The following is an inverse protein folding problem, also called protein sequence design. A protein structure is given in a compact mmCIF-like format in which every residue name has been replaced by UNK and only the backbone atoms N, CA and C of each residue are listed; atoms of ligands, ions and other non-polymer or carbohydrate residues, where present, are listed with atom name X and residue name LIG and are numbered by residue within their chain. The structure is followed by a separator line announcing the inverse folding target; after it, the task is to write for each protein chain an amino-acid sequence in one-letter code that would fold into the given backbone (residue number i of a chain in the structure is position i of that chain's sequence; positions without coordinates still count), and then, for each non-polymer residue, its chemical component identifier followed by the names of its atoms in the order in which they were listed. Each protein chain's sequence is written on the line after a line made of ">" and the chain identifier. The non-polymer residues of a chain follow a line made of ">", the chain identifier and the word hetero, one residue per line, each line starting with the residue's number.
data_IF_006190325186
#
_entry.id   IF_006190325186
#
_cell.length_a   1.000
_cell.length_b   1.000
_cell.length_c   1.000
_cell.angle_alpha   90.00
_cell.angle_beta   90.00
_cell.angle_gamma   90.00
#
_symmetry.space_group_name_H-M   'P 1'
#
loop_
_entity.id
_entity.type
_entity.pdbx_description
1 polymer ?
#
# COMPACT_ATOMS: atom_id res chain seq x y z
N UNK A 1 6.81 9.66 -13.68
CA UNK A 1 8.11 8.80 -14.12
C UNK A 1 8.50 8.31 -15.58
N UNK A 2 9.43 8.60 -16.13
CA UNK A 2 9.79 7.59 -17.19
C UNK A 2 11.34 7.66 -17.32
N UNK A 3 12.09 6.08 -17.15
CA UNK A 3 13.84 6.60 -17.83
C UNK A 3 12.96 4.76 -18.36
N UNK A 4 13.05 5.47 -19.51
CA UNK A 4 12.93 3.28 -20.07
C UNK A 4 14.44 3.48 -20.76
N UNK A 5 15.47 2.69 -20.61
CA UNK A 5 17.10 2.46 -20.48
C UNK A 5 17.14 2.37 -22.01
N UNK A 6 18.51 3.22 -22.20
CA UNK A 6 18.84 4.71 -21.54
C UNK A 6 18.95 5.43 -22.94
N UNK A 7 19.21 6.75 -22.62
CA UNK A 7 20.00 7.39 -21.36
C UNK A 7 18.89 8.37 -21.13
N UNK A 8 19.67 9.62 -19.95
CA UNK A 8 21.22 10.14 -19.58
C UNK A 8 20.55 10.87 -17.98
N UNK A 9 22.00 11.46 -17.96
CA UNK A 9 22.23 12.31 -16.82
C UNK A 9 23.03 11.29 -15.78
N UNK A 10 23.58 10.31 -15.91
CA UNK A 10 24.16 9.36 -15.03
C UNK A 10 24.37 10.37 -13.85
N UNK A 11 23.73 10.17 -12.60
CA UNK A 11 24.17 9.13 -11.52
C UNK A 11 23.56 7.83 -11.84
N UNK A 12 24.25 6.62 -12.05
CA UNK A 12 23.45 5.32 -11.82
C UNK A 12 22.69 5.21 -10.31
N UNK A 13 21.79 5.22 -10.41
CA UNK A 13 20.87 4.69 -8.88
C UNK A 13 21.16 3.37 -8.72
N UNK A 14 22.35 2.84 -7.73
CA UNK A 14 22.24 1.30 -7.70
C UNK A 14 21.26 0.58 -7.22
N UNK A 15 20.09 -0.24 -8.25
CA UNK A 15 19.77 -0.61 -8.53
C UNK A 15 19.65 -1.85 -7.56
N UNK A 16 20.69 -2.12 -7.51
CA UNK A 16 21.40 -3.59 -6.65
C UNK A 16 20.77 -3.30 -5.21
N UNK A 17 20.67 -1.76 -4.48
CA UNK A 17 20.61 -1.49 -3.73
C UNK A 17 19.11 -0.83 -3.05
N UNK A 18 18.53 -1.15 -2.13
CA UNK A 18 17.58 -0.46 -1.38
C UNK A 18 17.05 1.21 -1.71
N UNK A 19 17.87 1.29 -1.16
CA UNK A 19 18.30 3.11 -1.86
C UNK A 19 18.37 3.49 -2.81
N UNK A 20 18.96 2.94 -4.12
CA UNK A 20 18.83 3.35 -5.17
C UNK A 20 17.46 3.25 -6.52
N UNK A 21 17.02 1.95 -5.46
CA UNK A 21 15.75 1.45 -6.31
C UNK A 21 14.56 2.51 -5.48
N UNK A 22 15.18 3.14 -4.49
CA UNK A 22 14.18 3.90 -3.31
C UNK A 22 14.25 5.40 -4.49
N UNK A 23 15.34 6.07 -4.85
CA UNK A 23 15.89 6.75 -5.14
C UNK A 23 14.72 6.95 -6.91
N UNK A 24 15.36 6.09 -7.48
CA UNK A 24 14.80 5.46 -9.01
C UNK A 24 12.89 5.49 -9.09
N UNK A 25 12.52 4.97 -7.89
CA UNK A 25 10.79 4.95 -7.60
C UNK A 25 10.56 6.10 -6.91
N UNK A 26 11.07 6.99 -6.14
CA UNK A 26 10.95 8.35 -5.63
C UNK A 26 9.37 9.12 -6.21
N UNK A 27 8.51 9.37 -5.16
CA UNK A 27 7.44 9.87 -5.94
C UNK A 27 8.11 11.69 -6.08
N UNK A 28 7.57 12.73 -7.23
CA UNK A 28 7.95 13.41 -7.56
C UNK A 28 7.35 14.81 -6.33
N UNK A 29 8.79 15.76 -6.49
CA UNK A 29 8.25 17.27 -5.50
C UNK A 29 6.36 16.98 -5.56
N UNK A 30 6.05 17.42 -4.41
CA UNK A 30 4.23 18.01 -4.46
C UNK A 30 4.06 18.47 -5.30
N UNK A 31 2.88 18.33 -6.21
CA UNK A 31 1.89 19.00 -7.02
C UNK A 31 2.13 20.49 -6.52
N UNK A 32 1.37 21.64 -7.06
CA UNK A 32 0.97 22.78 -6.52
C UNK A 32 -0.46 22.72 -6.26
N UNK A 33 -0.81 23.13 -4.99
CA UNK A 33 -2.22 22.86 -4.83
C UNK A 33 -2.40 21.35 -3.44
N UNK A 34 -1.30 20.98 -3.64
CA UNK A 34 -0.88 19.70 -2.40
C UNK A 34 -1.79 17.96 -2.55
N UNK A 35 -1.92 18.32 -4.15
CA UNK A 35 -2.63 17.20 -3.98
C UNK A 35 -1.93 15.55 -4.07
N UNK A 36 -2.60 14.79 -3.58
CA UNK A 36 -1.85 13.14 -2.79
C UNK A 36 -1.25 12.58 -4.49
N UNK A 37 -0.01 11.78 -4.60
CA UNK A 37 0.44 11.08 -5.91
C UNK A 37 -0.86 9.71 -5.00
N UNK A 38 -1.00 9.11 -6.27
CA UNK A 38 -1.84 7.72 -6.65
C UNK A 38 -0.95 6.79 -7.52
N UNK A 39 -0.25 5.83 -6.51
CA UNK A 39 0.61 4.74 -7.27
C UNK A 39 -0.07 3.41 -7.53
N UNK A 40 -0.39 2.84 -8.60
CA UNK A 40 -1.01 1.04 -8.78
C UNK A 40 0.53 0.98 -9.23
N UNK A 41 0.57 -0.64 -8.22
CA UNK A 41 1.50 -1.79 -9.29
C UNK A 41 0.97 -2.96 -8.87
N UNK A 42 1.01 -3.89 -9.96
CA UNK A 42 0.58 -5.10 -10.62
C UNK A 42 1.78 -5.63 -11.26
N UNK A 43 1.62 -7.31 -10.67
CA UNK A 43 2.08 -8.20 -11.53
C UNK A 43 0.99 -8.92 -12.23
N UNK A 44 1.24 -9.14 -13.59
CA UNK A 44 0.69 -10.38 -14.41
C UNK A 44 1.57 -11.79 -15.19
N UNK A 45 0.95 -12.28 -15.08
CA UNK A 45 1.36 -13.26 -16.26
C UNK A 45 1.58 -12.81 -18.04
N UNK A 46 1.95 -13.51 -18.67
CA UNK A 46 2.19 -13.52 -20.06
C UNK A 46 1.16 -12.79 -21.09
N UNK A 47 0.00 -13.67 -20.42
CA UNK A 47 -1.46 -13.68 -20.78
C UNK A 47 -2.37 -12.41 -20.44
N UNK A 48 -2.15 -11.77 -19.35
CA UNK A 48 -2.56 -10.99 -18.14
C UNK A 48 -3.22 -11.24 -17.40
N UNK A 49 -3.06 -12.41 -16.97
CA UNK A 49 -3.67 -12.94 -15.76
C UNK A 49 -2.76 -12.62 -14.33
N UNK A 50 -3.94 -11.95 -13.39
CA UNK A 50 -3.40 -11.05 -12.18
C UNK A 50 -3.10 -12.04 -11.00
N UNK A 51 -3.45 -13.57 -11.34
CA UNK A 51 -3.13 -14.69 -10.17
C UNK A 51 -2.65 -15.77 -11.14
N UNK A 52 -1.70 -16.62 -10.50
CA UNK A 52 -1.53 -18.16 -10.75
C UNK A 52 -2.22 -19.12 -9.17
N UNK A 53 -2.57 -19.79 -9.64
CA UNK A 53 -2.82 -20.76 -7.61
C UNK A 53 -3.95 -20.54 -6.91
N UNK A 54 -4.79 -19.43 -7.51
CA UNK A 54 -5.32 -18.58 -6.55
C UNK A 54 -4.58 -17.06 -5.97
N UNK A 55 -3.26 -17.36 -6.09
CA UNK A 55 -2.40 -15.84 -5.54
C UNK A 55 -2.03 -15.36 -6.89
N UNK A 56 -1.44 -13.68 -6.59
CA UNK A 56 -0.54 -13.20 -7.02
C UNK A 56 0.96 -13.49 -6.92
N UNK A 57 1.43 -14.13 -5.92
CA UNK A 57 2.55 -14.35 -5.54
C UNK A 57 3.45 -15.47 -6.18
N UNK A 58 2.71 -16.36 -6.78
CA UNK A 58 3.51 -17.50 -7.85
C UNK A 58 3.69 -16.59 -9.14
N UNK A 59 3.30 -15.74 -9.39
CA UNK A 59 3.78 -14.39 -10.74
C UNK A 59 5.30 -13.55 -10.64
N UNK A 60 5.52 -13.60 -9.20
CA UNK A 60 6.54 -12.52 -8.66
C UNK A 60 7.70 -13.03 -8.60
N UNK A 61 8.91 -12.52 -9.33
CA UNK A 61 10.68 -12.74 -9.06
C UNK A 61 10.47 -12.01 -8.06
N UNK A 62 12.05 -13.07 -7.32
CA UNK A 62 12.47 -11.83 -6.03
C UNK A 62 13.21 -10.44 -6.90
N UNK A 63 12.90 -9.98 -7.27
CA UNK A 63 13.55 -8.75 -7.77
C UNK A 63 11.99 -8.19 -7.94
N UNK A 64 11.04 -8.20 -8.57
CA UNK A 64 9.64 -7.69 -7.96
C UNK A 64 9.12 -7.53 -6.46
N UNK A 65 9.71 -8.94 -6.09
CA UNK A 65 9.81 -8.46 -4.52
C UNK A 65 10.59 -7.52 -4.00
N UNK A 66 12.22 -6.96 -4.26
CA UNK A 66 12.52 -6.22 -3.59
C UNK A 66 11.97 -4.65 -4.44
N UNK A 67 11.34 -4.55 -5.59
CA UNK A 67 10.75 -3.26 -6.06
C UNK A 67 9.87 -3.71 -5.00
N UNK A 68 8.33 -3.99 -5.19
CA UNK A 68 7.60 -4.29 -4.33
C UNK A 68 7.51 -3.97 -3.03
N UNK A 69 8.50 -4.32 -2.33
CA UNK A 69 8.59 -3.87 -0.57
C UNK A 69 9.39 -2.30 -0.25
N UNK A 70 10.18 -2.09 -1.65
CA UNK A 70 10.40 -0.39 -1.81
C UNK A 70 9.26 0.53 -2.14
N UNK A 71 8.67 0.31 -3.45
CA UNK A 71 7.48 0.58 -3.64
C UNK A 71 6.60 0.96 -2.24
N UNK A 72 6.27 0.38 -1.22
CA UNK A 72 5.31 0.33 0.02
C UNK A 72 6.14 0.97 1.05
N UNK A 73 7.49 0.59 1.21
CA UNK A 73 8.39 1.66 1.52
C UNK A 73 8.61 3.15 2.21
N UNK A 74 8.27 3.21 0.41
CA UNK A 74 8.03 5.29 0.23
C UNK A 74 6.91 5.64 0.33
N UNK A 75 5.25 4.61 0.60
CA UNK A 75 4.27 5.41 0.22
C UNK A 75 3.78 5.92 2.26
N UNK A 76 3.32 6.36 1.98
CA UNK A 76 2.31 6.79 3.02
C UNK A 76 0.91 5.93 3.83
N UNK A 77 0.28 5.05 2.49
CA UNK A 77 -0.89 4.50 2.64
C UNK A 77 -0.94 3.63 1.79
N UNK A 78 -0.58 2.60 1.82
CA UNK A 78 -0.73 1.17 0.97
C UNK A 78 -2.90 0.67 1.06
N UNK A 79 -3.10 0.90 -0.27
CA UNK A 79 -4.61 0.75 -0.13
C UNK A 79 -4.70 -1.00 -0.70
N UNK A 80 -5.50 -1.49 -0.39
CA UNK A 80 -6.30 -3.33 -0.46
C UNK A 80 -7.37 -3.40 -0.82
N UNK A 81 -7.49 -3.92 -1.22
CA UNK A 81 -9.53 -4.57 -1.51
C UNK A 81 -9.46 -5.68 -0.46
N UNK A 82 -10.87 -5.48 0.37
CA UNK A 82 -10.97 -6.78 1.35
C UNK A 82 -10.80 -8.04 0.89
N UNK A 83 -11.31 -8.52 -0.62
CA UNK A 83 -10.74 -9.79 -0.88
C UNK A 83 -9.49 -10.26 -1.24
N UNK A 84 -8.55 -9.51 -1.62
CA UNK A 84 -7.12 -9.27 -1.82
C UNK A 84 -6.56 -9.45 -0.41
N UNK A 85 -7.08 -8.39 0.27
CA UNK A 85 -6.65 -8.67 2.23
C UNK A 85 -6.70 -10.05 2.98
N UNK A 86 -8.23 -10.52 2.33
CA UNK A 86 -8.52 -12.30 2.81
C UNK A 86 -7.42 -13.14 2.42
N UNK A 87 -7.42 -13.28 0.89
CA UNK A 87 -6.77 -14.14 0.54
C UNK A 87 -5.07 -14.31 0.25
N UNK A 88 -4.70 -13.41 0.35
CA UNK A 88 -2.87 -13.05 0.30
C UNK A 88 -2.52 -12.85 2.15
N UNK A 89 -3.54 -13.51 3.24
CA UNK A 89 -3.38 -13.20 4.42
C UNK A 89 -2.34 -11.83 4.87
N UNK A 90 -3.32 -10.62 4.24
CA UNK A 90 -2.37 -9.67 4.72
C UNK A 90 -2.08 -8.83 6.37
N UNK A 91 -0.85 -8.79 6.70
CA UNK A 91 -0.30 -8.23 8.02
C UNK A 91 -0.08 -6.36 7.59
N UNK A 92 -0.03 -6.05 9.13
CA UNK A 92 0.49 -4.43 9.46
C UNK A 92 1.79 -4.48 8.48
N UNK A 93 1.91 -3.39 7.81
CA UNK A 93 3.13 -2.83 7.55
C UNK A 93 4.42 -2.74 8.66
N UNK A 94 5.41 -3.11 8.13
CA UNK A 94 6.24 -3.06 9.49
C UNK A 94 7.38 -2.30 9.31
N UNK A 95 7.82 -1.10 10.26
CA UNK A 95 8.94 -0.38 9.90
C UNK A 95 10.24 -1.16 9.30
N UNK A 96 10.93 -0.83 8.35
CA UNK A 96 11.92 -1.14 7.75
C UNK A 96 13.25 -0.18 8.17
N UNK A 97 14.51 -0.42 8.76
CA UNK A 97 15.30 0.11 9.42
C UNK A 97 16.26 0.85 8.04
N UNK A 98 16.33 0.36 7.04
CA UNK A 98 16.64 0.68 5.82
C UNK A 98 16.06 2.14 5.64
N UNK A 99 14.46 2.12 5.58
CA UNK A 99 13.83 3.47 5.28
C UNK A 99 13.51 4.29 6.50
N UNK A 100 13.91 4.08 7.53
CA UNK A 100 13.81 4.77 8.96
C UNK A 100 14.05 6.21 8.64
N UNK A 101 15.26 6.90 8.33
CA UNK A 101 16.24 8.14 7.81
C UNK A 101 14.82 8.02 6.91
N UNK A 102 14.65 7.95 5.67
CA UNK A 102 14.04 8.94 4.13
C UNK A 102 13.08 8.82 4.83
N UNK A 103 11.78 7.95 5.22
CA UNK A 103 10.59 8.36 5.90
C UNK A 103 10.56 9.40 6.77
N UNK A 104 11.89 9.73 7.74
CA UNK A 104 11.86 10.63 9.07
C UNK A 104 11.98 12.18 8.25
N UNK A 105 12.80 11.83 7.41
CA UNK A 105 13.12 13.16 6.42
C UNK A 105 12.10 13.51 5.34
N UNK A 106 11.27 12.88 5.20
CA UNK A 106 9.69 13.45 4.36
C UNK A 106 8.81 13.16 5.32
N UNK A 107 9.01 13.17 6.79
CA UNK A 107 7.40 13.22 7.08
C UNK A 107 6.47 12.43 7.88
N UNK A 108 6.83 11.18 7.44
CA UNK A 108 6.44 9.90 6.92
C UNK A 108 6.32 9.45 8.77
N UNK A 109 5.21 8.73 9.03
CA UNK A 109 4.96 7.56 10.11
C UNK A 109 6.10 6.64 9.80
N UNK A 110 6.46 5.70 11.02
CA UNK A 110 7.46 4.70 10.72
C UNK A 110 7.69 3.52 9.60
N UNK A 111 5.98 3.32 9.40
CA UNK A 111 5.81 2.22 8.76
C UNK A 111 4.71 3.04 7.51
N UNK A 112 3.96 2.58 6.61
CA UNK A 112 2.96 2.85 6.04
C UNK A 112 1.61 2.39 6.95
N UNK A 113 0.50 3.45 6.81
CA UNK A 113 -0.89 2.71 7.26
C UNK A 113 -1.11 1.41 5.64
N UNK A 114 -1.72 0.44 6.49
CA UNK A 114 -2.85 -0.16 5.01
C UNK A 114 -4.05 0.46 5.37
N UNK A 115 -4.76 0.40 4.31
CA UNK A 115 -6.09 0.69 3.60
C UNK A 115 -6.86 -0.37 3.53
N UNK A 116 -7.76 -0.96 3.94
CA UNK A 116 -8.81 -1.70 3.32
C UNK A 116 -10.23 -1.41 3.00
N UNK A 117 -9.62 -1.54 1.31
CA UNK A 117 -11.16 -0.62 1.04
C UNK A 117 -12.47 -1.87 1.33
N UNK A 118 -13.75 -1.86 1.79
CA UNK A 118 -14.88 -2.74 2.11
C UNK A 118 -15.75 -2.16 2.35
N UNK A 119 -16.61 -2.82 0.98
CA UNK A 119 -18.40 -2.01 1.27
C UNK A 119 -19.08 -3.06 2.71
N UNK A 120 -18.77 -4.92 2.95
CA UNK A 120 -19.64 -5.02 4.07
C UNK A 120 -18.52 -5.26 5.02
N UNK A 121 -17.69 -4.66 5.10
CA UNK A 121 -16.98 -4.69 6.44
C UNK A 121 -16.87 -6.02 6.99
N UNK A 122 -16.98 -7.72 5.96
CA UNK A 122 -16.75 -8.46 6.52
C UNK A 122 -15.67 -9.02 6.20
N UNK A 123 -14.78 -8.72 7.63
CA UNK A 123 -13.29 -8.89 7.78
C UNK A 123 -13.61 -9.37 8.64
N UNK A 124 -11.81 -10.39 9.05
CA UNK A 124 -11.65 -10.67 10.72
C UNK A 124 -10.90 -9.52 11.00
N UNK A 125 -11.53 -9.16 12.06
CA UNK A 125 -11.04 -8.18 12.95
C UNK A 125 -10.35 -8.81 14.33
N UNK A 126 -9.98 -9.87 14.58
CA UNK A 126 -9.11 -10.24 15.54
C UNK A 126 -7.59 -10.83 14.84
N UNK A 127 -7.84 -10.97 13.30
CA UNK A 127 -6.32 -10.92 12.51
C UNK A 127 -5.50 -9.85 12.82
N UNK A 128 -4.19 -10.42 12.59
CA UNK A 128 -2.83 -9.80 13.02
C UNK A 128 -2.84 -8.43 12.24
N UNK A 129 -3.80 -8.23 11.68
CA UNK A 129 -4.00 -6.98 10.35
C UNK A 129 -4.14 -5.97 11.11
N UNK A 130 -5.17 -5.92 11.82
CA UNK A 130 -5.92 -5.11 13.10
C UNK A 130 -5.14 -5.19 14.82
N UNK A 131 -4.92 -6.05 15.09
CA UNK A 131 -4.54 -6.97 16.10
C UNK A 131 -2.51 -6.39 16.73
N UNK A 132 -1.89 -6.25 15.52
CA UNK A 132 -0.42 -6.01 15.35
C UNK A 132 -0.06 -4.47 15.08
N UNK A 133 -1.33 -3.42 14.48
CA UNK A 133 -0.41 -2.36 13.65
C UNK A 133 0.49 -1.09 14.60
N UNK A 134 1.67 -1.35 14.05
CA UNK A 134 2.39 0.05 14.23
C UNK A 134 1.81 1.51 13.97
N UNK A 135 1.38 1.42 13.24
CA UNK A 135 0.39 2.80 12.27
C UNK A 135 -1.45 1.77 11.91
N UNK A 136 -2.23 2.41 12.83
CA UNK A 136 -3.59 1.71 12.46
C UNK A 136 -4.04 1.80 11.44
N UNK A 137 -4.44 0.18 11.53
CA UNK A 137 -5.05 -0.32 9.98
C UNK A 137 -6.27 1.10 10.19
N UNK A 138 -6.29 1.23 8.10
CA UNK A 138 -7.71 2.77 8.04
C UNK A 138 -8.52 1.29 7.71
N UNK A 139 -9.77 1.79 7.47
CA UNK A 139 -10.69 0.88 6.94
C UNK A 139 -11.56 1.49 6.40
N UNK A 140 -11.55 1.44 4.64
CA UNK A 140 -12.66 2.56 3.74
C UNK A 140 -13.75 1.67 3.52
N UNK A 141 -14.66 2.65 3.49
CA UNK A 141 -16.12 1.88 3.12
C UNK A 141 -17.20 3.10 2.86
N UNK A 142 -18.14 2.53 2.25
CA UNK A 142 -19.29 3.73 2.12
C UNK A 142 -20.57 3.78 3.35
N UNK A 143 -21.79 4.61 3.06
CA UNK A 143 -22.87 5.41 4.58
C UNK A 143 -23.39 3.66 4.48
N UNK A 144 -23.67 2.98 3.84
CA UNK A 144 -24.46 2.06 3.97
C UNK A 144 -23.63 0.66 4.58
N UNK A 145 -22.70 0.77 5.19
CA UNK A 145 -21.69 -0.10 6.05
C UNK A 145 -22.97 -0.74 7.17
N UNK A 146 -22.76 -2.04 7.64
CA UNK A 146 -23.29 -2.67 8.41
C UNK A 146 -23.05 -1.85 9.92
N UNK A 147 -23.60 -1.77 10.67
CA UNK A 147 -23.25 -0.57 11.86
C UNK A 147 -22.65 -1.42 13.08
N UNK A 148 -22.91 -2.30 12.99
CA UNK A 148 -22.21 -3.64 14.36
C UNK A 148 -20.67 -3.84 13.79
N UNK A 149 -20.43 -3.94 12.45
CA UNK A 149 -19.31 -3.87 12.01
C UNK A 149 -18.54 -2.72 11.67
N UNK A 150 -18.96 -1.71 11.82
CA UNK A 150 -18.11 -0.42 11.98
C UNK A 150 -17.97 -0.41 13.75
N UNK A 151 -19.02 -0.92 14.00
CA UNK A 151 -18.06 -0.90 16.24
C UNK A 151 -16.83 -1.58 15.99
N UNK A 152 -17.20 -3.11 15.67
CA UNK A 152 -16.49 -4.36 15.45
C UNK A 152 -14.96 -3.81 14.92
N UNK A 153 -14.63 -2.97 13.87
CA UNK A 153 -13.61 -2.46 13.21
C UNK A 153 -13.04 -1.58 14.11
N UNK A 154 -13.79 -0.52 15.06
CA UNK A 154 -13.72 0.55 15.70
C UNK A 154 -12.50 -0.17 16.88
N UNK A 155 -14.07 -1.13 17.58
CA UNK A 155 -12.86 -1.94 18.58
C UNK A 155 -11.70 -2.68 18.21
N UNK A 156 -11.60 -3.32 17.84
CA UNK A 156 -10.35 -4.01 16.70
C UNK A 156 -8.93 -2.57 16.93
N UNK A 157 -9.12 -1.70 17.15
CA UNK A 157 -8.43 -0.16 16.72
C UNK A 157 -8.11 -0.03 15.47
N UNK A 158 -9.11 0.13 14.41
CA UNK A 158 -9.15 0.27 13.16
C UNK A 158 -9.51 1.53 13.07
N UNK A 159 -9.17 3.05 12.24
CA UNK A 159 -9.54 3.87 11.79
C UNK A 159 -10.44 3.98 10.54
N UNK A 160 -11.96 3.86 11.08
CA UNK A 160 -12.90 3.64 9.97
C UNK A 160 -13.06 4.88 9.77
N UNK A 161 -12.93 5.26 8.18
CA UNK A 161 -13.38 6.05 7.52
C UNK A 161 -14.97 6.07 6.48
N UNK A 162 -15.75 6.49 6.80
CA UNK A 162 -16.81 6.37 5.97
C UNK A 162 -16.51 7.25 4.93
N UNK A 163 -16.46 6.88 3.41
CA UNK A 163 -16.88 7.77 2.48
C UNK A 163 -18.54 8.25 2.57
N UNK A 164 -18.50 9.45 2.27
CA UNK A 164 -20.43 10.26 1.85
C UNK A 164 -20.57 9.62 0.34
N UNK A 165 -21.87 9.16 0.17
CA UNK A 165 -22.10 9.02 -1.22
C UNK A 165 -22.06 10.28 -1.82
N UNK A 166 -21.21 10.94 -2.41
CA UNK A 166 -21.06 11.93 -3.37
C UNK A 166 -22.22 11.93 -4.44
N UNK A 167 -23.10 12.48 -4.86
CA UNK A 167 -24.32 12.54 -5.18
C UNK A 167 -23.95 13.58 -6.10
N UNK A 168 -22.62 12.59 -7.48
CA UNK A 168 -22.22 13.34 -8.19
C UNK A 168 -22.84 14.37 -9.33
N UNK A 169 -23.17 15.80 -8.73
CA UNK A 169 -23.11 17.25 -9.64
C UNK A 169 -22.68 17.31 -10.66
#
# INVERSE_FOLDING_TARGET
>A
MRRLYPPAGTADADLDSLGGLADAYAYPAPAAGGRPYLRANMVSSLDGAAVADGKSAPLSSPADMRIFGTLRALADVVVVGAETARREGYRPAKARKEFAGRRAAAGQRPAPAVAVVSRSLDLDFDSPLFREPLVPTLVLTGTAAPRERLVAARAAGAEVVVAADDAGT
#
